data_IF_144717134614
#
_entry.id   IF_144717134614
#
_cell.length_a   1.000
_cell.length_b   1.000
_cell.length_c   1.000
_cell.angle_alpha   90.00
_cell.angle_beta   90.00
_cell.angle_gamma   90.00
#
_symmetry.space_group_name_H-M   'P 1'
#
loop_
_entity.id
_entity.type
_entity.pdbx_description
1 polymer ?
#
# COMPACT_ATOMS: atom_id res chain seq x y z
N UNK A 1 -20.36 -7.22 23.86
CA UNK A 1 -19.19 -7.73 23.63
C UNK A 1 -18.96 -8.97 23.05
N UNK A 2 -18.50 -8.48 21.77
CA UNK A 2 -17.93 -9.40 20.50
C UNK A 2 -17.20 -9.86 21.07
N UNK A 3 -16.92 -11.27 21.66
CA UNK A 3 -15.99 -12.08 22.21
C UNK A 3 -14.92 -12.60 20.89
N UNK A 4 -13.83 -11.94 20.41
CA UNK A 4 -13.04 -12.53 19.75
C UNK A 4 -12.71 -13.13 20.28
N UNK A 5 -13.23 -14.81 19.93
CA UNK A 5 -12.40 -16.00 20.40
C UNK A 5 -10.94 -16.68 20.27
N UNK A 6 -10.84 -16.40 19.09
CA UNK A 6 -9.14 -16.96 18.43
C UNK A 6 -9.24 -16.09 17.06
N UNK A 7 -7.83 -15.44 16.85
CA UNK A 7 -7.64 -15.33 15.60
C UNK A 7 -6.44 -16.30 15.24
N UNK A 8 -6.64 -16.97 13.82
CA UNK A 8 -6.35 -18.28 13.37
C UNK A 8 -5.32 -17.74 12.36
N UNK A 9 -4.25 -18.08 11.98
CA UNK A 9 -3.20 -17.95 10.71
C UNK A 9 -4.29 -19.22 9.85
N UNK A 10 -4.53 -18.55 8.78
CA UNK A 10 -5.07 -19.54 7.32
C UNK A 10 -4.04 -20.15 7.06
N UNK A 11 -3.81 -21.24 6.73
CA UNK A 11 -2.67 -22.02 6.06
C UNK A 11 -3.07 -22.44 4.70
N UNK A 12 -3.40 -21.29 3.78
CA UNK A 12 -3.64 -22.12 2.20
C UNK A 12 -3.17 -22.87 0.98
N UNK A 13 -2.73 -23.61 1.79
CA UNK A 13 -1.97 -25.06 1.44
C UNK A 13 -2.80 -26.34 1.49
N UNK A 14 -3.79 -25.74 2.91
CA UNK A 14 -4.92 -26.56 3.10
C UNK A 14 -6.05 -26.66 3.00
N UNK A 15 -7.15 -27.39 2.61
CA UNK A 15 -8.97 -27.24 2.78
C UNK A 15 -9.04 -26.08 3.64
N UNK A 16 -9.44 -24.90 3.09
CA UNK A 16 -10.22 -23.78 4.45
C UNK A 16 -10.94 -24.36 4.76
N UNK A 17 -12.02 -25.08 4.60
CA UNK A 17 -13.29 -25.47 5.23
C UNK A 17 -12.89 -26.27 6.29
N UNK A 18 -11.88 -26.54 6.29
CA UNK A 18 -11.41 -27.90 7.96
C UNK A 18 -10.62 -27.00 8.56
N UNK A 19 -10.32 -25.60 8.74
CA UNK A 19 -9.79 -24.49 9.73
C UNK A 19 -10.70 -23.60 10.13
N UNK A 20 -12.01 -24.21 10.10
CA UNK A 20 -12.64 -23.84 11.00
C UNK A 20 -13.98 -22.79 10.24
N UNK A 21 -14.92 -22.53 11.34
CA UNK A 21 -16.33 -21.85 10.50
C UNK A 21 -15.28 -20.37 10.98
N UNK A 22 -15.43 -19.50 9.84
CA UNK A 22 -14.53 -18.28 9.76
C UNK A 22 -15.60 -17.16 9.17
N UNK A 23 -15.47 -16.39 10.12
CA UNK A 23 -16.63 -15.04 10.00
C UNK A 23 -15.61 -13.84 9.10
N UNK A 24 -14.74 -13.89 9.36
CA UNK A 24 -13.93 -12.84 8.47
C UNK A 24 -12.39 -12.96 8.46
N UNK A 25 -12.32 -12.92 6.72
CA UNK A 25 -10.89 -13.48 6.39
C UNK A 25 -10.65 -12.16 6.16
N UNK A 26 -8.79 -11.54 6.50
CA UNK A 26 -8.11 -10.68 5.92
C UNK A 26 -7.00 -11.17 5.50
N UNK A 27 -6.57 -10.45 4.49
CA UNK A 27 -5.75 -11.35 3.35
C UNK A 27 -4.64 -10.44 3.08
N UNK A 28 -3.48 -10.17 2.61
CA UNK A 28 -3.01 -9.69 2.04
C UNK A 28 -2.02 -10.04 1.12
N UNK A 29 -3.12 -10.23 0.05
CA UNK A 29 -2.72 -11.68 -1.02
C UNK A 29 -2.25 -11.17 -2.39
N UNK A 30 -1.35 -9.86 -1.79
CA UNK A 30 -1.14 -9.24 -3.47
C UNK A 30 -0.01 -9.47 -3.96
N UNK A 31 0.93 -10.46 -3.71
CA UNK A 31 1.73 -11.17 -4.06
C UNK A 31 1.85 -12.13 -5.03
N UNK A 32 0.83 -13.13 -3.76
CA UNK A 32 0.71 -14.35 -4.50
C UNK A 32 -0.51 -14.34 -5.87
N UNK A 33 -1.46 -12.79 -5.69
CA UNK A 33 -2.01 -12.77 -7.15
C UNK A 33 -0.91 -12.32 -8.32
N UNK A 34 -0.51 -11.61 -8.19
CA UNK A 34 0.45 -11.19 -9.15
C UNK A 34 1.57 -12.26 -9.95
N UNK A 35 2.00 -13.05 -8.96
CA UNK A 35 2.22 -14.03 -9.44
C UNK A 35 1.46 -15.54 -9.68
N UNK A 36 0.68 -15.33 -9.97
CA UNK A 36 -0.84 -16.14 -10.33
C UNK A 36 -1.35 -15.38 -11.79
N UNK A 37 -0.91 -13.98 -11.77
CA UNK A 37 -1.23 -13.33 -13.17
C UNK A 37 -0.01 -13.58 -13.85
N UNK A 38 1.08 -13.87 -13.68
CA UNK A 38 2.37 -14.19 -14.12
C UNK A 38 2.29 -15.68 -14.98
N UNK A 39 1.32 -16.98 -14.69
CA UNK A 39 0.74 -18.03 -14.51
C UNK A 39 2.12 -19.05 -13.66
N UNK A 40 2.60 -18.33 -12.33
CA UNK A 40 2.75 -19.34 -11.19
C UNK A 40 1.77 -20.30 -11.18
N UNK A 41 1.98 -21.61 -11.56
CA UNK A 41 0.92 -22.66 -11.26
C UNK A 41 0.32 -22.71 -9.74
N UNK A 42 1.17 -22.68 -8.76
CA UNK A 42 1.13 -23.07 -7.43
C UNK A 42 -0.10 -21.36 -6.55
N UNK A 43 1.25 -20.32 -7.47
CA UNK A 43 -0.25 -18.81 -7.04
C UNK A 43 -1.21 -19.77 -7.72
N UNK A 44 -1.63 -19.52 -8.87
CA UNK A 44 -2.89 -19.99 -9.39
C UNK A 44 -4.00 -20.73 -9.05
N UNK A 45 -3.12 -21.76 -7.92
CA UNK A 45 -3.84 -23.18 -7.56
C UNK A 45 -4.21 -22.04 -6.39
N UNK A 46 -3.57 -21.07 -5.52
CA UNK A 46 -3.76 -20.63 -4.05
C UNK A 46 -4.98 -19.58 -4.31
N UNK A 47 -4.94 -19.21 -5.43
CA UNK A 47 -6.17 -17.72 -5.68
C UNK A 47 -7.08 -18.62 -6.04
N UNK A 48 -7.20 -19.76 -6.72
CA UNK A 48 -8.16 -20.48 -7.53
C UNK A 48 -8.88 -20.99 -6.19
N UNK A 49 -8.70 -21.57 -5.02
CA UNK A 49 -9.09 -22.27 -3.65
C UNK A 49 -9.53 -21.11 -2.70
N UNK A 50 -8.94 -19.77 -3.22
CA UNK A 50 -9.32 -18.95 -2.02
C UNK A 50 -10.75 -18.29 -2.62
N UNK A 51 -10.63 -18.40 -4.01
CA UNK A 51 -11.80 -17.88 -4.48
C UNK A 51 -13.19 -18.81 -4.30
N UNK A 52 -12.70 -19.88 -5.04
CA UNK A 52 -13.76 -20.82 -4.68
C UNK A 52 -14.59 -20.98 -2.98
N UNK A 53 -13.35 -21.04 -2.28
CA UNK A 53 -14.23 -20.81 -0.72
C UNK A 53 -15.05 -19.35 -0.65
N UNK A 54 -14.69 -18.34 -0.71
CA UNK A 54 -15.44 -16.98 -1.37
C UNK A 54 -16.63 -17.76 -1.64
N UNK A 55 -16.78 -18.14 -2.91
CA UNK A 55 -17.85 -18.13 -3.67
C UNK A 55 -19.03 -19.53 -2.82
N UNK A 56 -18.48 -20.35 -2.25
CA UNK A 56 -19.19 -20.77 -1.44
C UNK A 56 -19.25 -20.79 -0.34
N UNK A 57 -18.94 -19.61 0.11
CA UNK A 57 -18.89 -18.86 1.77
C UNK A 57 -19.68 -17.75 1.91
N UNK A 58 -20.73 -17.23 1.09
CA UNK A 58 -21.17 -15.77 1.06
C UNK A 58 -21.05 -15.19 2.57
N UNK A 59 -21.42 -16.10 3.68
CA UNK A 59 -21.52 -15.34 4.69
C UNK A 59 -19.94 -14.38 5.35
N UNK A 60 -19.18 -15.24 4.81
CA UNK A 60 -17.93 -14.58 5.20
C UNK A 60 -17.33 -13.45 5.08
N UNK A 61 -17.02 -12.41 5.65
CA UNK A 61 -16.71 -11.06 5.48
C UNK A 61 -14.76 -11.03 4.23
N UNK A 62 -14.72 -11.00 3.62
CA UNK A 62 -13.64 -10.89 3.33
C UNK A 62 -12.75 -9.36 3.17
N UNK A 63 -11.91 -9.05 3.60
CA UNK A 63 -10.90 -7.83 3.60
C UNK A 63 -9.76 -8.04 3.13
N UNK A 64 -9.57 -7.41 1.38
CA UNK A 64 -10.75 -7.32 1.31
C UNK A 64 -10.84 -7.87 -0.43
N UNK A 65 -11.65 -7.45 -1.37
CA UNK A 65 -12.80 -8.27 -2.52
C UNK A 65 -11.04 -8.66 -3.45
N UNK A 66 -10.53 -9.69 -4.02
CA UNK A 66 -9.73 -9.83 -4.82
C UNK A 66 -10.01 -9.12 -6.47
N UNK A 67 -11.05 -8.69 -7.01
CA UNK A 67 -11.28 -7.95 -7.73
C UNK A 67 -10.77 -6.54 -7.70
N UNK A 68 -10.97 -6.16 -6.48
CA UNK A 68 -10.61 -4.68 -5.67
C UNK A 68 -8.77 -4.78 -6.06
N UNK A 69 -8.69 -5.78 -5.27
CA UNK A 69 -7.17 -5.89 -5.01
C UNK A 69 -6.37 -5.83 -6.76
N UNK A 70 -6.97 -6.98 -7.71
CA UNK A 70 -6.93 -6.77 -8.80
C UNK A 70 -6.54 -5.34 -9.45
N UNK A 71 -7.50 -4.39 -9.53
CA UNK A 71 -7.34 -3.21 -9.75
C UNK A 71 -6.50 -2.17 -9.13
N UNK A 72 -6.34 -2.29 -8.09
CA UNK A 72 -5.38 -1.09 -7.20
C UNK A 72 -3.52 -1.95 -8.00
N UNK A 73 -3.34 -3.62 -8.31
CA UNK A 73 -2.31 -3.78 -8.31
C UNK A 73 -2.02 -3.15 -10.19
N UNK A 74 -2.54 -2.92 -10.75
CA UNK A 74 -2.35 -2.46 -12.36
C UNK A 74 -2.41 -1.20 -12.12
N UNK A 75 -1.78 -0.20 -12.73
CA UNK A 75 -1.46 1.16 -12.15
C UNK A 75 -2.59 1.51 -13.50
N UNK A 76 -2.18 1.34 -14.88
CA UNK A 76 -3.36 2.04 -15.49
C UNK A 76 -4.90 1.98 -15.23
N UNK A 77 -5.16 0.35 -14.34
CA UNK A 77 -6.46 0.49 -14.00
C UNK A 77 -7.04 1.80 -12.79
N UNK A 78 -5.85 1.36 -12.01
CA UNK A 78 -6.34 2.44 -10.62
C UNK A 78 -5.94 3.82 -10.78
N UNK A 79 -5.68 4.25 -11.87
CA UNK A 79 -5.09 5.55 -12.32
C UNK A 79 -6.89 6.29 -13.11
N UNK A 80 -7.01 5.31 -14.29
CA UNK A 80 -8.38 5.36 -14.47
C UNK A 80 -9.51 5.45 -13.62
N UNK A 81 -9.54 4.95 -12.63
CA UNK A 81 -10.76 5.17 -11.17
C UNK A 81 -10.26 6.72 -11.12
N UNK A 82 -9.36 6.95 -10.39
CA UNK A 82 -9.09 8.15 -9.92
C UNK A 82 -9.65 9.30 -11.03
N UNK A 83 -9.16 9.53 -12.20
CA UNK A 83 -9.40 10.04 -12.72
C UNK A 83 -11.38 9.76 -13.14
N UNK A 84 -12.12 8.92 -13.42
CA UNK A 84 -13.78 8.89 -13.10
C UNK A 84 -14.04 9.40 -11.86
N UNK A 85 -13.78 9.18 -10.91
CA UNK A 85 -14.07 9.82 -9.70
C UNK A 85 -13.53 11.19 -9.78
N UNK A 86 -12.69 11.75 -9.97
CA UNK A 86 -12.52 13.45 -10.55
C UNK A 86 -13.71 13.75 -11.02
N UNK A 87 -14.02 13.22 -12.07
CA UNK A 87 -15.24 13.82 -13.01
C UNK A 87 -16.25 13.53 -11.83
N UNK A 88 -16.53 12.49 -11.04
CA UNK A 88 -18.19 12.36 -10.09
C UNK A 88 -17.90 13.11 -9.11
N UNK A 89 -16.56 13.43 -8.37
CA UNK A 89 -16.90 14.40 -7.08
C UNK A 89 -16.99 15.92 -7.42
N UNK A 90 -16.77 16.22 -8.82
CA UNK A 90 -16.84 17.38 -9.32
C UNK A 90 -16.58 18.63 -7.93
N UNK A 91 -14.88 18.67 -7.80
CA UNK A 91 -14.65 19.03 -6.47
C UNK A 91 -13.01 19.79 -7.38
N UNK A 92 -13.06 21.28 -7.69
CA UNK A 92 -11.83 21.71 -8.09
C UNK A 92 -10.32 21.92 -7.43
N UNK A 93 -10.79 21.78 -6.14
CA UNK A 93 -9.65 21.00 -4.91
C UNK A 93 -9.10 19.70 -5.07
N UNK A 94 -9.46 19.20 -6.02
CA UNK A 94 -9.47 17.81 -6.44
C UNK A 94 -8.10 17.60 -8.04
N UNK A 95 -7.51 16.72 -8.01
CA UNK A 95 -7.06 16.41 -9.60
C UNK A 95 -6.27 14.89 -9.75
N UNK A 96 -6.35 14.61 -10.80
CA UNK A 96 -5.95 13.49 -11.47
C UNK A 96 -4.48 13.54 -12.21
N UNK A 97 -3.45 13.92 -12.06
CA UNK A 97 -2.26 13.75 -12.92
C UNK A 97 -2.42 13.38 -14.28
N UNK A 98 -2.65 13.75 -15.77
CA UNK A 98 -2.40 12.86 -16.81
C UNK A 98 -1.36 12.13 -16.55
N UNK A 99 -2.36 10.77 -17.41
CA UNK A 99 -1.26 9.59 -17.50
C UNK A 99 -1.77 9.15 -18.82
N UNK A 100 -0.19 7.94 -19.07
CA UNK A 100 -0.95 7.21 -20.69
C UNK A 100 -0.34 5.93 -20.50
N UNK A 101 -0.17 4.83 -20.79
CA UNK A 101 0.24 3.64 -20.64
C UNK A 101 0.83 3.76 -21.93
N UNK A 102 2.27 3.01 -21.65
CA UNK A 102 3.23 2.79 -22.57
C UNK A 102 3.19 1.22 -22.91
N UNK A 103 2.66 0.85 -23.53
CA UNK A 103 2.70 -0.60 -23.69
C UNK A 103 3.70 -1.43 -25.13
N UNK A 104 4.22 -0.09 -25.64
CA UNK A 104 5.76 -1.27 -26.65
C UNK A 104 6.71 0.01 -26.86
N UNK A 105 7.72 0.02 -26.60
CA UNK A 105 9.36 0.75 -27.33
C UNK A 105 9.12 2.08 -27.82
N UNK A 106 9.19 3.14 -27.07
CA UNK A 106 9.28 4.60 -27.61
C UNK A 106 9.29 4.36 -29.07
N UNK A 107 8.84 5.18 -29.60
CA UNK A 107 8.77 5.34 -31.39
C UNK A 107 8.56 6.96 -32.03
N UNK A 108 8.97 7.10 -33.30
CA UNK A 108 8.59 8.33 -33.40
C UNK A 108 6.72 9.05 -33.05
N UNK A 109 5.77 8.15 -33.35
CA UNK A 109 4.84 8.50 -32.27
C UNK A 109 4.45 8.58 -31.41
N UNK A 110 5.47 8.51 -30.38
CA UNK A 110 5.43 8.70 -28.89
C UNK A 110 5.20 10.11 -28.69
N UNK A 111 5.32 10.84 -28.94
CA UNK A 111 5.98 12.48 -28.63
C UNK A 111 4.30 12.69 -29.13
N UNK A 112 3.60 12.59 -30.10
CA UNK A 112 2.38 12.64 -30.71
C UNK A 112 1.55 12.55 -29.70
N UNK A 113 1.29 10.86 -29.26
CA UNK A 113 0.57 10.35 -27.94
C UNK A 113 0.71 11.01 -26.93
N UNK A 114 2.18 11.71 -26.19
CA UNK A 114 2.34 12.32 -24.91
C UNK A 114 1.39 13.86 -24.86
N UNK A 115 1.59 14.25 -26.31
CA UNK A 115 0.81 15.87 -26.76
C UNK A 115 -0.94 15.84 -26.08
N UNK A 116 -1.38 14.41 -27.16
CA UNK A 116 -2.74 14.13 -27.02
C UNK A 116 -2.91 13.90 -25.81
N UNK A 117 -2.18 12.64 -24.25
CA UNK A 117 -2.51 12.95 -23.25
C UNK A 117 -2.19 14.26 -22.55
N UNK A 118 -1.57 15.52 -22.93
CA UNK A 118 -1.68 16.49 -22.03
C UNK A 118 -0.58 16.40 -21.25
N UNK A 119 0.32 15.22 -21.57
CA UNK A 119 2.07 14.89 -20.99
C UNK A 119 3.05 15.83 -21.08
N UNK A 120 3.57 16.89 -20.47
CA UNK A 120 4.71 17.70 -21.03
C UNK A 120 5.78 16.82 -19.72
N UNK A 121 6.89 17.48 -20.10
CA UNK A 121 8.13 16.99 -19.03
C UNK A 121 8.79 18.21 -17.90
N UNK A 122 8.94 17.46 -17.05
CA UNK A 122 9.28 16.38 -16.54
C UNK A 122 7.93 15.47 -16.84
N UNK A 123 7.88 14.14 -16.50
CA UNK A 123 7.20 13.30 -16.32
C UNK A 123 7.71 12.33 -15.29
N UNK A 124 6.81 11.61 -14.75
CA UNK A 124 7.33 9.83 -14.04
C UNK A 124 7.03 8.86 -14.85
N UNK A 125 7.35 8.04 -15.02
CA UNK A 125 7.64 6.26 -15.72
C UNK A 125 7.38 5.15 -14.54
N UNK A 126 6.69 4.64 -14.09
CA UNK A 126 6.39 4.00 -13.43
C UNK A 126 5.71 2.53 -14.08
N UNK A 127 6.44 1.07 -13.40
CA UNK A 127 6.12 0.34 -13.93
C UNK A 127 4.31 0.11 -13.62
N UNK A 128 4.03 -1.14 -14.56
CA UNK A 128 2.66 -0.67 -14.58
C UNK A 128 2.19 -1.63 -13.76
N UNK A 129 2.70 -2.61 -13.14
CA UNK A 129 2.40 -3.59 -11.79
C UNK A 129 2.83 -2.59 -10.95
N UNK A 130 2.13 -2.26 -9.81
CA UNK A 130 2.17 -1.56 -8.68
C UNK A 130 2.98 -2.03 -7.46
N UNK A 131 2.89 -3.80 -7.13
CA UNK A 131 3.59 -4.13 -6.07
C UNK A 131 4.95 -4.67 -7.19
N UNK A 132 5.98 -5.16 -6.25
CA UNK A 132 6.70 -6.24 -7.33
C UNK A 132 7.69 -6.72 -5.82
N UNK A 133 7.47 -7.64 -6.28
CA UNK A 133 8.56 -9.22 -5.51
C UNK A 133 9.69 -8.64 -5.64
N UNK A 134 10.18 -8.65 -4.41
CA UNK A 134 11.85 -8.77 -4.31
C UNK A 134 12.42 -10.15 -4.51
N UNK A 135 11.08 -11.08 -5.01
CA UNK A 135 11.40 -13.19 -4.93
C UNK A 135 11.64 -12.80 -6.95
N UNK A 136 12.80 -13.25 -6.69
CA UNK A 136 13.42 -14.42 -7.92
C UNK A 136 14.99 -13.02 -8.13
N UNK A 137 16.15 -13.39 -6.72
CA UNK A 137 17.17 -14.25 -7.29
C UNK A 137 17.37 -14.31 -8.43
N UNK A 138 17.85 -13.79 -9.56
CA UNK A 138 18.63 -15.04 -10.30
C UNK A 138 19.42 -16.07 -9.97
N UNK A 139 19.40 -17.23 -9.74
CA UNK A 139 20.14 -18.42 -9.30
C UNK A 139 21.80 -17.91 -9.89
N UNK A 140 22.13 -17.53 -8.86
CA UNK A 140 23.50 -17.63 -8.43
C UNK A 140 24.03 -18.99 -9.11
N UNK A 141 24.41 -19.18 -10.51
CA UNK A 141 25.40 -20.01 -11.16
C UNK A 141 26.67 -20.02 -11.20
N UNK A 142 26.80 -19.99 -9.86
CA UNK A 142 28.65 -19.97 -8.83
C UNK A 142 29.50 -21.23 -9.23
N UNK A 143 29.32 -21.65 -10.39
CA UNK A 143 30.42 -22.58 -11.51
C UNK A 143 30.99 -21.89 -12.17
N UNK A 144 32.00 -21.03 -12.06
CA UNK A 144 32.42 -20.60 -13.46
C UNK A 144 34.05 -19.64 -12.37
N UNK A 145 35.70 -20.27 -12.98
CA UNK A 145 36.61 -19.67 -13.03
C UNK A 145 36.85 -18.19 -13.48
N UNK A 146 37.38 -17.56 -12.46
CA UNK A 146 37.46 -16.07 -12.68
C UNK A 146 38.60 -15.68 -13.98
N UNK A 147 37.90 -15.52 -15.14
CA UNK A 147 38.86 -14.78 -16.72
C UNK A 147 38.86 -13.37 -16.44
N UNK A 148 39.53 -12.99 -16.85
CA UNK A 148 39.27 -11.64 -17.05
C UNK A 148 38.81 -10.95 -17.39
N UNK A 149 37.26 -10.65 -17.26
CA UNK A 149 36.08 -9.63 -17.70
C UNK A 149 36.84 -8.41 -17.69
N UNK A 150 36.72 -7.89 -18.86
CA UNK A 150 36.69 -6.32 -19.25
C UNK A 150 36.17 -4.98 -18.04
N UNK A 151 36.60 -4.32 -16.84
CA UNK A 151 36.08 -3.88 -16.09
C UNK A 151 35.25 -3.22 -16.88
N UNK A 152 35.26 -2.43 -18.23
CA UNK A 152 34.11 -1.72 -18.72
C UNK A 152 32.92 -2.69 -19.04
N UNK A 153 32.93 -4.01 -19.21
CA UNK A 153 32.02 -4.40 -19.80
C UNK A 153 31.12 -4.93 -18.19
N UNK A 154 31.79 -4.84 -16.95
CA UNK A 154 31.07 -5.12 -15.77
C UNK A 154 30.60 -3.68 -15.34
N UNK A 155 31.01 -2.68 -15.75
CA UNK A 155 30.55 -1.88 -15.53
C UNK A 155 29.45 -1.45 -16.08
N UNK A 156 29.42 -1.79 -17.23
CA UNK A 156 27.88 -1.23 -18.63
C UNK A 156 26.93 -2.39 -17.84
N UNK A 157 26.93 -3.85 -17.41
CA UNK A 157 26.22 -4.83 -16.93
C UNK A 157 25.63 -4.31 -15.68
N UNK A 158 26.69 -3.97 -14.64
CA UNK A 158 25.61 -3.35 -13.40
C UNK A 158 25.04 -2.20 -13.37
N UNK A 159 25.15 -1.62 -14.33
CA UNK A 159 24.61 -0.29 -14.85
C UNK A 159 23.26 -1.04 -15.22
N UNK A 160 23.34 -1.76 -16.32
CA UNK A 160 21.92 -2.74 -16.52
C UNK A 160 20.80 -3.02 -15.73
N UNK A 161 21.83 -4.27 -14.84
CA UNK A 161 21.04 -4.48 -13.48
C UNK A 161 20.60 -3.67 -13.02
N UNK A 162 21.32 -2.49 -12.67
CA UNK A 162 20.70 -1.70 -11.45
C UNK A 162 19.65 -0.90 -12.16
N UNK A 163 19.40 -0.52 -13.82
CA UNK A 163 18.61 -0.12 -14.43
C UNK A 163 17.42 -0.83 -14.34
N UNK A 164 17.67 -2.21 -14.64
CA UNK A 164 16.43 -3.49 -13.97
C UNK A 164 16.18 -3.57 -12.94
N UNK A 165 16.66 -3.00 -11.94
CA UNK A 165 16.37 -2.73 -10.48
C UNK A 165 15.63 -1.87 -9.87
N UNK A 166 15.41 -0.25 -10.86
CA UNK A 166 14.68 0.33 -10.62
C UNK A 166 12.98 0.46 -11.31
N UNK A 167 11.90 0.79 -10.28
CA UNK A 167 10.72 0.72 -10.55
C UNK A 167 9.93 2.24 -11.65
N UNK A 168 10.60 3.13 -10.94
CA UNK A 168 10.19 3.98 -11.05
C UNK A 168 11.55 5.12 -11.82
N UNK A 169 11.26 6.26 -12.78
CA UNK A 169 12.29 7.16 -13.46
C UNK A 169 11.30 8.77 -13.62
N UNK A 170 12.60 9.35 -13.40
CA UNK A 170 11.80 11.29 -13.76
C UNK A 170 12.60 11.55 -15.54
N UNK A 171 11.79 11.60 -16.49
CA UNK A 171 12.12 11.79 -17.99
C UNK A 171 11.90 13.38 -17.79
N UNK A 172 13.20 13.79 -18.61
CA UNK A 172 13.40 15.42 -18.61
C UNK A 172 13.18 15.72 -20.05
N UNK A 173 13.54 14.86 -20.78
CA UNK A 173 13.58 14.98 -22.81
C UNK A 173 13.46 14.13 -23.55
N UNK A 174 13.20 14.00 -24.77
CA UNK A 174 12.71 13.16 -25.67
C UNK A 174 13.81 11.60 -25.77
N UNK A 175 15.13 12.69 -25.66
CA UNK A 175 16.32 11.17 -25.46
C UNK A 175 15.90 10.68 -24.42
N UNK A 176 15.96 10.81 -23.41
CA UNK A 176 15.34 10.05 -22.25
C UNK A 176 14.24 9.07 -22.49
N UNK A 177 13.37 9.16 -23.20
CA UNK A 177 12.68 8.41 -23.28
C UNK A 177 13.03 6.73 -23.84
N UNK A 178 14.27 6.56 -24.39
CA UNK A 178 14.56 5.88 -24.78
C UNK A 178 15.22 4.96 -23.84
N UNK A 179 15.53 5.38 -22.17
CA UNK A 179 15.76 4.93 -21.25
C UNK A 179 14.78 4.37 -20.59
N UNK A 180 13.42 4.32 -21.19
CA UNK A 180 11.87 3.82 -20.58
C UNK A 180 11.82 2.13 -21.09
N UNK A 181 11.51 1.49 -20.32
CA UNK A 181 11.01 -0.30 -20.69
C UNK A 181 9.25 -0.15 -21.08
N UNK A 182 9.16 -0.48 -22.32
CA UNK A 182 7.55 -0.99 -22.30
C UNK A 182 6.82 -1.91 -21.04
N UNK A 183 5.86 -1.45 -20.96
CA UNK A 183 4.56 -1.75 -19.85
C UNK A 183 5.02 -0.66 -18.54
N UNK A 184 4.76 -0.04 -18.93
CA UNK A 184 5.13 1.09 -18.01
C UNK A 184 3.47 2.23 -17.75
N UNK A 185 3.80 3.29 -16.96
CA UNK A 185 2.59 4.33 -17.19
C UNK A 185 3.58 5.59 -16.79
N UNK A 186 3.38 6.43 -17.84
CA UNK A 186 3.67 7.67 -17.95
C UNK A 186 2.43 8.86 -17.26
N UNK A 187 3.08 9.41 -16.42
CA UNK A 187 2.19 10.32 -15.09
C UNK A 187 2.81 12.01 -15.16
N UNK A 188 2.19 12.55 -15.59
CA UNK A 188 2.52 14.14 -15.16
C UNK A 188 3.34 14.09 -13.79
N UNK A 189 4.61 15.47 -13.93
CA UNK A 189 5.55 15.22 -12.82
C UNK A 189 4.55 16.32 -12.13
N UNK A 190 3.95 16.72 -10.55
CA UNK A 190 3.39 18.06 -10.17
C UNK A 190 4.68 18.07 -9.42
N UNK A 191 4.68 19.58 -9.42
CA UNK A 191 5.65 19.88 -7.93
C UNK A 191 4.86 20.66 -6.86
N UNK A 192 5.65 19.46 -5.57
CA UNK A 192 4.68 19.29 -4.18
C UNK A 192 5.96 19.75 -3.29
N UNK A 193 6.77 20.33 -3.26
CA UNK A 193 7.64 20.74 -1.90
C UNK A 193 8.41 19.81 -1.50
N UNK A 194 8.40 18.32 -2.04
CA UNK A 194 8.97 17.47 -1.74
C UNK A 194 8.13 16.61 -0.62
N UNK A 195 7.21 16.92 -0.36
CA UNK A 195 5.67 16.35 0.72
C UNK A 195 5.27 15.64 0.37
N UNK A 196 5.21 14.27 0.28
CA UNK A 196 3.95 13.23 0.13
C UNK A 196 3.03 13.14 1.43
N UNK A 197 1.63 12.95 1.48
CA UNK A 197 0.89 12.85 2.37
C UNK A 197 -0.06 11.42 2.08
N UNK A 198 0.67 10.28 2.83
CA UNK A 198 0.10 9.22 3.45
C UNK A 198 -1.25 8.83 3.71
N UNK A 199 -2.20 8.84 2.86
CA UNK A 199 -3.45 8.51 3.59
C UNK A 199 -3.68 7.01 4.31
N UNK A 200 -3.71 6.72 5.38
CA UNK A 200 -3.94 4.92 5.50
C UNK A 200 -5.47 5.42 5.89
N UNK A 201 -6.40 4.40 5.26
CA UNK A 201 -7.92 3.85 5.23
C UNK A 201 -7.83 3.03 6.00
N UNK A 202 -8.66 2.62 7.03
CA UNK A 202 -9.06 1.30 7.67
C UNK A 202 -10.96 1.56 7.84
N UNK A 203 -11.46 1.02 7.13
CA UNK A 203 -13.08 1.17 6.94
C UNK A 203 -13.02 2.72 6.71
N UNK A 204 -14.00 3.21 7.80
CA UNK A 204 -14.39 4.45 7.71
C UNK A 204 -13.61 5.57 8.01
N UNK A 205 -12.43 4.85 8.77
CA UNK A 205 -11.67 5.71 9.52
C UNK A 205 -10.40 5.96 8.69
N UNK A 206 -9.62 7.05 8.61
CA UNK A 206 -7.89 7.83 8.00
C UNK A 206 -7.43 8.32 8.98
N UNK A 207 -5.84 8.19 8.69
CA UNK A 207 -4.91 8.72 9.24
C UNK A 207 -3.99 9.38 8.07
N UNK A 208 -3.75 10.58 8.44
CA UNK A 208 -2.85 11.12 7.04
C UNK A 208 -0.92 11.37 7.84
N UNK A 209 -0.16 10.45 7.34
CA UNK A 209 0.79 10.77 7.61
C UNK A 209 1.84 11.24 6.79
N UNK A 210 2.55 12.90 7.10
CA UNK A 210 3.65 13.03 6.02
C UNK A 210 4.86 12.42 5.99
N UNK A 211 5.26 12.34 4.74
CA UNK A 211 6.90 12.03 4.16
C UNK A 211 7.23 12.50 3.43
N UNK A 212 8.43 12.29 3.18
CA UNK A 212 9.51 12.81 2.13
C UNK A 212 9.24 12.40 1.09
N UNK A 213 9.23 12.87 -0.61
CA UNK A 213 8.83 13.11 -1.67
C UNK A 213 10.14 13.95 -2.44
N UNK A 214 9.59 13.70 -3.89
CA UNK A 214 11.00 13.99 -4.87
C UNK A 214 10.75 15.51 -4.36
N UNK A 215 11.87 16.02 -4.80
CA UNK A 215 12.14 17.82 -5.21
C UNK A 215 11.28 18.33 -5.75
N UNK A 216 11.03 19.88 -6.23
CA UNK A 216 10.92 20.36 -6.85
C UNK A 216 11.61 20.32 -8.54
N UNK A 217 11.43 19.86 -9.88
CA UNK A 217 11.91 20.58 -11.02
C UNK A 217 11.06 21.31 -12.10
N UNK A 218 11.89 22.08 -12.99
CA UNK A 218 11.55 22.96 -13.40
C UNK A 218 10.95 22.10 -14.82
N UNK A 219 9.62 23.19 -15.15
CA UNK A 219 8.96 22.73 -16.08
C UNK A 219 9.57 22.41 -17.43
N UNK A 220 9.17 21.82 -18.28
CA UNK A 220 9.55 21.94 -20.08
C UNK A 220 10.97 20.88 -20.14
N UNK A 221 11.26 21.24 -21.37
CA UNK A 221 12.37 20.40 -21.75
C UNK A 221 13.46 21.09 -20.87
N UNK A 222 14.55 19.48 -20.82
CA UNK A 222 15.91 20.07 -20.26
C UNK A 222 16.86 18.89 -20.64
N UNK A 223 18.00 19.81 -20.38
CA UNK A 223 19.15 18.58 -21.06
C UNK A 223 19.35 16.95 -19.95
N UNK A 224 18.83 17.46 -18.69
CA UNK A 224 19.07 16.54 -17.85
C UNK A 224 18.79 15.12 -18.45
N UNK A 225 19.86 14.21 -17.60
CA UNK A 225 19.49 12.98 -17.40
C UNK A 225 18.64 12.23 -16.68
N UNK A 226 17.89 10.96 -17.46
CA UNK A 226 16.42 10.40 -16.89
C UNK A 226 17.26 10.14 -15.40
N UNK A 227 16.72 10.39 -14.44
CA UNK A 227 16.68 9.78 -12.72
C UNK A 227 15.71 8.40 -12.74
N UNK A 228 16.44 7.71 -12.59
CA UNK A 228 16.08 6.45 -12.03
C UNK A 228 15.98 5.88 -10.71
N UNK A 229 14.59 5.78 -9.68
CA UNK A 229 14.71 5.45 -8.14
C UNK A 229 13.71 4.46 -8.01
N UNK A 230 13.70 3.90 -6.63
CA UNK A 230 12.52 3.47 -6.04
C UNK A 230 12.24 4.08 -4.90
N UNK A 231 10.63 4.22 -5.17
CA UNK A 231 9.50 5.11 -4.30
C UNK A 231 10.06 4.86 -2.60
N UNK A 232 10.16 3.67 -2.60
CA UNK A 232 10.67 3.03 -0.76
C UNK A 232 11.47 3.77 -0.36
N UNK A 233 13.04 4.09 -1.13
CA UNK A 233 13.92 4.89 -0.87
C UNK A 233 13.39 6.63 -1.05
N UNK A 234 12.72 7.16 -1.48
CA UNK A 234 12.55 8.42 -1.21
C UNK A 234 11.84 8.40 0.25
N UNK A 235 10.65 8.17 0.01
CA UNK A 235 8.98 7.80 0.89
C UNK A 235 9.58 7.33 1.93
N UNK A 236 10.16 7.11 2.52
CA UNK A 236 10.53 6.30 4.48
C UNK A 236 10.96 7.75 4.94
N UNK A 237 9.79 7.47 6.60
CA UNK A 237 10.48 8.91 7.19
C UNK A 237 12.01 8.73 7.21
N UNK A 238 13.11 8.22 7.06
CA UNK A 238 14.23 8.78 7.22
C UNK A 238 14.96 9.00 6.14
N UNK A 239 14.00 9.13 4.82
CA UNK A 239 14.95 9.44 3.77
C UNK A 239 15.42 10.59 3.55
N UNK A 240 16.78 10.64 3.80
CA UNK A 240 18.15 11.41 3.48
C UNK A 240 18.69 11.55 2.03
N UNK A 241 18.03 11.03 1.28
CA UNK A 241 18.28 11.11 -0.68
C UNK A 241 18.53 12.59 -0.97
N UNK A 242 19.28 12.58 -2.08
CA UNK A 242 19.46 13.65 -2.47
C UNK A 242 18.38 14.66 -3.55
N UNK A 243 17.05 13.59 -3.97
CA UNK A 243 16.27 13.68 -4.56
C UNK A 243 15.12 14.80 -3.35
N UNK A 244 15.30 14.25 -2.16
CA UNK A 244 13.94 14.67 -1.58
C UNK A 244 14.74 16.20 -0.59
N UNK A 245 16.23 16.73 -1.05
CA UNK A 245 16.79 17.96 -1.00
C UNK A 245 15.63 19.13 -1.21
N UNK A 246 14.86 20.15 -0.67
CA UNK A 246 14.31 21.11 -0.82
C UNK A 246 15.27 22.26 -0.61
N UNK A 247 15.63 23.17 -1.77
CA UNK A 247 16.81 24.39 -1.42
C UNK A 247 15.63 24.95 -0.95
N UNK A 248 14.50 25.69 -2.02
CA UNK A 248 13.45 26.48 -1.63
C UNK A 248 12.30 26.04 -1.59
N UNK A 249 10.99 26.54 -0.90
CA UNK A 249 9.71 25.72 -0.46
C UNK A 249 8.84 26.82 -1.89
N UNK A 250 8.12 26.99 -2.33
CA UNK A 250 7.54 27.21 -3.75
C UNK A 250 6.19 27.36 -3.58
N UNK A 251 5.79 28.39 -3.95
CA UNK A 251 3.83 28.38 -4.10
C UNK A 251 3.26 27.73 -2.87
N UNK A 252 2.36 27.70 -2.87
CA UNK A 252 1.21 26.86 -2.06
C UNK A 252 2.14 25.68 -1.72
N UNK A 253 2.37 26.06 -0.11
CA UNK A 253 2.52 25.00 0.89
C UNK A 253 2.11 25.04 2.01
N UNK A 254 0.97 24.30 2.25
CA UNK A 254 -0.07 23.45 3.36
C UNK A 254 -0.56 22.27 3.51
N UNK A 255 -0.94 21.80 4.42
CA UNK A 255 -1.42 20.33 4.94
C UNK A 255 -2.77 20.04 4.01
N UNK A 256 -2.71 18.94 3.72
CA UNK A 256 -4.08 18.34 2.91
C UNK A 256 -5.33 18.69 4.01
N UNK A 257 -6.13 19.52 3.22
CA UNK A 257 -7.57 19.75 3.83
C UNK A 257 -8.21 18.57 4.00
N UNK A 258 -8.80 18.16 4.75
CA UNK A 258 -9.38 17.42 5.73
C UNK A 258 -10.78 16.90 5.29
N UNK A 259 -11.64 17.70 4.84
CA UNK A 259 -13.28 17.49 4.09
C UNK A 259 -12.52 16.96 2.69
N UNK A 260 -11.79 17.69 2.21
CA UNK A 260 -11.02 16.93 1.01
C UNK A 260 -10.29 15.49 0.92
N UNK A 261 -9.69 15.01 1.86
CA UNK A 261 -9.17 13.52 2.32
C UNK A 261 -9.95 12.77 2.63
N UNK A 262 -10.69 13.31 3.58
CA UNK A 262 -12.54 12.45 3.73
C UNK A 262 -13.35 12.18 2.23
N UNK A 263 -13.51 12.90 1.86
CA UNK A 263 -14.21 12.56 0.38
C UNK A 263 -13.42 11.81 -0.56
N UNK A 264 -12.04 11.93 -0.95
CA UNK A 264 -11.30 10.86 -1.55
C UNK A 264 -11.38 9.89 -1.29
N UNK A 265 -11.19 9.35 0.08
CA UNK A 265 -11.24 8.25 0.83
C UNK A 265 -12.47 7.42 0.85
N UNK A 266 -13.29 8.46 0.84
CA UNK A 266 -14.69 7.54 1.03
C UNK A 266 -15.35 7.11 -0.39
N UNK A 267 -15.22 8.31 -1.72
CA UNK A 267 -15.54 7.98 -3.19
C UNK A 267 -14.62 6.32 -3.41
N UNK A 268 -13.61 6.49 -3.16
CA UNK A 268 -12.22 5.18 -3.28
C UNK A 268 -12.95 3.81 -2.65
N UNK A 269 -13.24 3.85 -1.26
CA UNK A 269 -13.56 2.81 -0.96
C UNK A 269 -15.39 2.36 -1.15
N UNK A 270 -16.05 3.49 -1.47
CA UNK A 270 -16.95 3.08 -1.99
C UNK A 270 -16.98 2.47 -3.39
N UNK A 271 -16.38 3.06 -4.33
CA UNK A 271 -16.16 2.38 -5.57
C UNK A 271 -14.94 1.42 -5.81
N UNK A 272 -14.77 0.79 -5.20
CA UNK A 272 -13.77 -0.58 -4.89
C UNK A 272 -14.31 -0.95 -4.00
N UNK A 273 -15.18 -1.14 -2.91
CA UNK A 273 -15.42 -1.80 -2.20
C UNK A 273 -14.11 -2.56 -1.04
N UNK A 274 -13.84 -1.39 -0.88
CA UNK A 274 -12.82 -1.87 -0.18
C UNK A 274 -12.51 -1.31 1.53
N UNK A 275 -11.72 -2.01 1.96
CA UNK A 275 -11.76 -1.34 3.53
C UNK A 275 -10.26 -1.39 4.09
N UNK A 276 -9.32 -1.81 3.80
CA UNK A 276 -7.73 -1.22 3.73
C UNK A 276 -6.89 -1.10 2.78
N UNK A 277 -6.90 -0.18 2.63
CA UNK A 277 -5.75 0.74 1.70
C UNK A 277 -4.58 1.88 2.13
N UNK A 278 -4.27 2.20 1.18
CA UNK A 278 -3.35 3.91 1.34
C UNK A 278 -3.55 4.49 0.19
N UNK A 279 -3.56 5.65 0.11
CA UNK A 279 -3.66 7.03 -1.08
C UNK A 279 -2.83 7.55 -1.02
N UNK A 280 -1.46 7.79 -1.81
CA UNK A 280 -0.57 8.56 -1.96
C UNK A 280 -1.03 10.23 -2.86
N UNK A 281 -1.44 11.24 -1.44
CA UNK A 281 -1.83 12.26 -2.09
C UNK A 281 -0.65 13.79 -1.95
N UNK A 282 -0.65 14.48 -3.03
CA UNK A 282 0.59 15.25 -3.66
C UNK A 282 -0.13 16.58 -2.98
N UNK A 283 0.24 18.05 -2.67
CA UNK A 283 -0.39 19.44 -2.96
C UNK A 283 0.57 19.65 -4.19
N UNK A 284 -0.22 20.32 -5.08
CA UNK A 284 0.51 20.89 -6.58
C UNK A 284 0.58 22.41 -5.77
N UNK A 285 1.87 22.85 -5.85
CA UNK A 285 2.48 23.93 -5.46
C UNK A 285 2.12 25.35 -6.00
N UNK A 286 1.82 25.07 -7.34
CA UNK A 286 0.97 26.38 -8.61
C UNK A 286 -0.60 26.65 -8.04
N UNK A 287 -1.36 25.36 -7.98
CA UNK A 287 -2.59 25.76 -7.82
C UNK A 287 -3.23 25.09 -6.39
N UNK A 288 -2.33 24.44 -5.73
CA UNK A 288 -3.11 24.13 -4.29
C UNK A 288 -4.24 22.77 -4.04
N UNK A 289 -4.06 22.18 -5.28
CA UNK A 289 -4.95 21.29 -5.46
C UNK A 289 -4.34 19.76 -5.52
N UNK A 290 -5.16 19.01 -4.55
CA UNK A 290 -5.07 17.49 -3.74
C UNK A 290 -4.85 17.04 -4.95
N UNK A 291 -3.38 16.30 -5.10
CA UNK A 291 -3.20 15.38 -6.69
C UNK A 291 -3.20 13.76 -5.79
N UNK A 292 -3.74 12.95 -6.37
CA UNK A 292 -4.12 11.22 -6.55
C UNK A 292 -2.61 10.82 -7.18
N UNK A 293 -1.53 10.33 -6.59
CA UNK A 293 -0.85 9.75 -7.14
C UNK A 293 -0.27 8.36 -7.49
N UNK A 294 -0.90 7.41 -6.31
CA UNK A 294 -1.18 6.26 -6.58
C UNK A 294 -1.72 6.09 -5.72
N UNK A 295 -2.76 4.42 -4.95
CA UNK A 295 -3.15 3.78 -4.60
C UNK A 295 -2.60 2.24 -4.43
N UNK A 296 -2.73 2.26 -2.76
CA UNK A 296 -1.83 0.69 -2.34
C UNK A 296 -2.91 -0.33 -1.50
N UNK A 297 -3.02 -1.44 -2.05
CA UNK A 297 -4.20 -2.03 -1.35
C UNK A 297 -3.01 -2.81 0.05
N UNK A 298 -3.89 -2.66 0.92
CA UNK A 298 -3.49 -3.28 2.15
C UNK A 298 -1.89 -2.72 2.55
N UNK A 299 -1.51 -1.14 2.52
CA UNK A 299 -0.41 -0.89 2.97
C UNK A 299 0.58 -1.46 4.36
N UNK A 300 1.82 -1.14 4.66
CA UNK A 300 2.11 -1.62 6.02
C UNK A 300 1.68 -0.78 7.23
N UNK A 301 0.97 0.24 7.04
CA UNK A 301 -0.06 1.31 8.03
C UNK A 301 1.41 1.90 9.14
N UNK A 302 2.64 2.20 8.05
CA UNK A 302 3.79 2.39 9.60
C UNK A 302 3.29 4.26 9.85
N UNK A 303 3.64 4.50 11.08
CA UNK A 303 3.19 5.74 11.64
C UNK A 303 1.79 5.93 11.85
N UNK A 304 0.55 4.59 11.50
CA UNK A 304 -0.81 4.77 12.10
C UNK A 304 -0.15 4.23 13.57
N UNK A 305 -0.59 4.31 14.70
CA UNK A 305 -0.30 4.00 15.95
C UNK A 305 -1.53 3.41 16.32
N UNK A 306 -2.93 3.80 15.74
CA UNK A 306 -4.35 3.61 16.10
C UNK A 306 -4.65 2.16 15.58
N UNK A 307 -3.33 2.04 14.27
CA UNK A 307 -3.83 0.94 13.16
C UNK A 307 -5.12 -0.59 13.95
N UNK A 308 -4.67 -0.73 14.86
CA UNK A 308 -4.97 -2.38 15.73
C UNK A 308 -6.28 -2.39 16.06
N UNK A 309 -6.15 -1.05 16.32
CA UNK A 309 -7.70 -0.75 17.37
C UNK A 309 -8.77 -0.25 16.50
N UNK A 310 -8.67 0.60 15.27
CA UNK A 310 -9.24 0.72 13.84
C UNK A 310 -9.96 -0.25 13.15
N UNK A 311 -8.86 -1.60 13.26
CA UNK A 311 -9.17 -2.92 12.59
C UNK A 311 -10.15 -3.51 13.30
N UNK A 312 -9.77 -3.33 14.16
CA UNK A 312 -10.99 -4.07 15.49
C UNK A 312 -12.34 -3.59 15.32
N UNK A 313 -11.80 -2.07 15.36
CA UNK A 313 -13.31 -1.06 15.51
C UNK A 313 -13.89 -1.76 13.98
N UNK A 314 -13.48 -1.56 13.16
CA UNK A 314 -14.17 -2.04 11.87
C UNK A 314 -14.43 -3.12 11.54
N UNK A 315 -14.24 -4.45 11.92
CA UNK A 315 -14.22 -5.50 12.08
C UNK A 315 -15.67 -5.78 12.81
N UNK A 316 -15.32 -4.79 13.85
CA UNK A 316 -16.90 -5.12 14.45
C UNK A 316 -17.95 -4.62 13.67
N UNK A 317 -17.65 -3.51 13.25
CA UNK A 317 -18.93 -2.39 12.58
C UNK A 317 -19.38 -3.70 11.43
N UNK A 318 -18.98 -4.31 10.37
CA UNK A 318 -18.88 -4.94 9.58
C UNK A 318 -19.66 -6.62 10.01
N UNK A 319 -19.34 -6.82 10.73
CA UNK A 319 -20.53 -8.34 11.74
C UNK A 319 -21.16 -7.91 11.89
N UNK A 320 -21.70 -6.85 12.35
CA UNK A 320 -22.78 -5.88 13.15
C UNK A 320 -23.39 -5.87 11.98
N UNK A 321 -23.11 -5.02 10.37
CA UNK A 321 -24.01 -5.02 9.45
C UNK A 321 -24.66 -6.26 8.63
N UNK A 322 -23.75 -7.59 9.07
CA UNK A 322 -23.94 -8.53 8.38
C UNK A 322 -25.75 -9.29 9.56
N UNK A 323 -25.58 -9.05 10.70
CA UNK A 323 -26.13 -9.84 11.72
C UNK A 323 -27.34 -8.40 12.39
N UNK A 324 -27.92 -7.39 11.70
CA UNK A 324 -28.93 -6.41 12.48
C UNK A 324 -29.33 -6.86 13.65
N UNK A 325 -29.80 -8.63 13.66
CA UNK A 325 -30.83 -8.42 15.13
C UNK A 325 -29.68 -8.82 16.67
N UNK A 326 -28.61 -8.86 16.02
CA UNK A 326 -27.65 -8.86 17.46
C UNK A 326 -28.04 -7.33 18.21
N UNK A 327 -27.93 -8.27 19.40
CA UNK A 327 -28.33 -6.86 20.91
C UNK A 327 -27.35 -5.74 20.46
N UNK A 328 -27.99 -4.40 20.55
CA UNK A 328 -27.06 -3.34 20.41
C UNK A 328 -26.71 -3.01 21.99
N UNK A 329 -25.25 -2.95 21.96
CA UNK A 329 -24.77 -3.03 23.68
C UNK A 329 -24.67 -0.97 23.53
N UNK A 330 -25.79 -0.70 24.15
CA UNK A 330 -25.42 0.64 24.47
C UNK A 330 -24.52 1.59 25.22
N UNK A 331 -23.81 2.25 24.80
CA UNK A 331 -22.53 2.62 25.35
C UNK A 331 -22.91 4.02 26.48
N UNK A 332 -24.06 3.68 27.73
CA UNK A 332 -24.01 4.79 28.62
C UNK A 332 -23.45 3.89 29.61
N UNK A 333 -22.13 3.76 30.33
CA UNK A 333 -21.45 3.89 31.23
C UNK A 333 -21.51 5.00 32.62
N UNK A 334 -22.33 5.04 33.47
CA UNK A 334 -22.75 5.18 34.56
C UNK A 334 -21.97 3.60 35.67
N UNK A 335 -21.09 3.73 36.08
CA UNK A 335 -20.70 3.15 36.99
C UNK A 335 -21.38 3.01 38.31
N UNK A 336 -22.18 1.44 39.04
CA UNK A 336 -21.78 1.84 40.30
C UNK A 336 -21.29 0.32 40.97
N UNK A 337 -20.61 0.05 41.70
CA UNK A 337 -19.79 -0.64 42.39
C UNK A 337 -20.88 -1.55 43.30
N UNK A 338 -20.47 -2.70 43.49
CA UNK A 338 -21.26 -3.48 44.50
C UNK A 338 -21.95 -4.69 43.60
N UNK A 339 -21.23 -6.04 42.86
CA UNK A 339 -22.32 -7.35 43.60
C UNK A 339 -21.38 -8.22 43.33
N UNK A 340 -20.40 -8.89 43.93
CA UNK A 340 -20.34 -10.04 43.67
C UNK A 340 -21.04 -11.37 44.12
N UNK A 341 -21.21 -12.10 43.68
CA UNK A 341 -22.16 -13.72 43.79
C UNK A 341 -23.23 -13.91 42.94
N UNK A 342 -22.98 -14.89 42.04
CA UNK A 342 -24.31 -15.77 41.68
C UNK A 342 -24.13 -16.03 39.84
N UNK A 343 -23.30 -16.55 39.53
CA UNK A 343 -23.34 -17.67 37.98
C UNK A 343 -22.80 -19.06 38.27
N UNK A 344 -23.91 -19.81 38.39
CA UNK A 344 -23.99 -20.84 38.24
C UNK A 344 -25.13 -21.33 37.15
N UNK A 345 -24.72 -21.70 36.02
CA UNK A 345 -25.76 -22.89 35.04
C UNK A 345 -26.51 -21.75 34.31
N UNK A 346 -25.98 -20.89 33.07
CA UNK A 346 -26.75 -21.63 31.91
C UNK A 346 -25.85 -21.53 30.55
N UNK A 347 -25.90 -22.75 29.69
CA UNK A 347 -25.10 -22.86 28.80
C UNK A 347 -25.92 -21.84 27.01
N UNK A 348 -24.83 -20.68 27.60
CA UNK A 348 -25.21 -20.16 25.84
C UNK A 348 -24.80 -20.88 24.80
N UNK A 349 -25.58 -20.91 23.88
CA UNK A 349 -25.20 -21.50 22.13
C UNK A 349 -23.51 -20.87 22.07
N UNK A 350 -22.18 -21.34 21.77
CA UNK A 350 -21.10 -20.61 21.21
C UNK A 350 -21.73 -19.96 20.09
N UNK A 351 -21.52 -18.42 19.56
CA UNK A 351 -20.97 -17.92 18.65
C UNK A 351 -19.36 -18.17 18.63
N UNK A 352 -18.97 -19.08 17.27
CA UNK A 352 -17.33 -18.82 17.44
C UNK A 352 -17.40 -18.53 16.19
N UNK A 353 -16.95 -17.07 16.37
CA UNK A 353 -16.85 -16.34 15.53
C UNK A 353 -14.77 -16.01 15.46
N UNK A 354 -14.13 -16.24 14.12
CA UNK A 354 -13.05 -16.38 14.00
C UNK A 354 -12.41 -15.36 12.91
N UNK A 355 -11.60 -14.54 13.35
CA UNK A 355 -11.05 -13.42 12.90
C UNK A 355 -9.67 -14.25 12.05
N UNK A 356 -9.45 -14.35 10.74
CA UNK A 356 -8.38 -14.90 10.42
C UNK A 356 -7.67 -13.83 9.54
N UNK A 357 -6.21 -14.11 9.37
CA UNK A 357 -5.40 -13.32 8.55
C UNK A 357 -4.81 -14.57 7.70
N UNK A 358 -4.65 -14.78 5.89
CA UNK A 358 -4.52 -15.53 5.14
C UNK A 358 -2.85 -14.52 4.53
N UNK A 359 -1.59 -14.97 4.51
CA UNK A 359 -0.51 -14.47 4.14
C UNK A 359 -0.14 -15.75 4.00
N UNK A 360 1.17 -15.79 2.49
CA UNK A 360 2.29 -16.91 2.27
C UNK A 360 3.15 -16.19 2.93
N UNK A 361 3.99 -15.36 3.47
CA UNK A 361 4.78 -14.52 4.08
C UNK A 361 4.32 -14.43 5.61
N UNK A 362 4.60 -15.01 6.36
CA UNK A 362 4.96 -13.98 8.06
C UNK A 362 5.77 -12.94 7.48
N UNK A 363 5.15 -11.13 8.52
CA UNK A 363 5.78 -9.74 8.01
C UNK A 363 7.40 -10.49 8.69
N UNK A 364 8.00 -10.75 8.32
CA UNK A 364 9.27 -10.62 7.98
C UNK A 364 10.01 -9.00 7.33
N UNK A 365 9.88 -8.44 8.83
CA UNK A 365 11.12 -7.07 8.97
C UNK A 365 12.01 -7.79 8.87
N UNK A 366 13.04 -7.38 7.89
CA UNK A 366 14.67 -7.83 7.86
C UNK A 366 14.92 -6.89 8.73
N UNK A 367 15.39 -7.77 9.97
CA UNK A 367 16.47 -7.14 10.61
C UNK A 367 17.76 -6.95 10.01
N UNK A 368 18.45 -5.76 9.56
CA UNK A 368 19.74 -5.36 8.80
C UNK A 368 20.93 -5.92 10.42
N UNK A 369 21.59 -7.27 9.93
CA UNK A 369 22.18 -7.44 11.07
C UNK A 369 23.48 -6.58 11.72
N UNK A 370 23.06 -5.43 11.49
CA UNK A 370 24.33 -4.40 12.07
C UNK A 370 24.23 -3.52 13.38
N UNK A 371 22.74 -3.79 13.42
CA UNK A 371 22.52 -2.78 14.98
C UNK A 371 21.91 -3.37 16.02
N UNK A 372 22.65 -4.69 16.74
CA UNK A 372 22.40 -5.14 18.02
C UNK A 372 23.28 -4.89 19.07
N UNK A 373 22.86 -3.58 19.37
CA UNK A 373 23.40 -3.27 20.53
C UNK A 373 22.48 -2.16 21.20
N UNK A 374 21.83 -2.81 22.51
CA UNK A 374 21.01 -1.75 23.60
C UNK A 374 19.80 -1.33 23.54
N UNK A 375 18.95 -1.87 23.99
CA UNK A 375 17.60 -1.22 24.16
C UNK A 375 17.32 -2.46 25.58
N UNK A 376 16.88 -1.89 27.03
CA UNK A 376 16.33 -2.29 27.67
C UNK A 376 14.71 -2.27 27.95
N UNK A 377 14.01 -3.23 27.36
CA UNK A 377 12.40 -3.08 27.56
C UNK A 377 11.70 -1.99 28.39
N UNK A 378 10.47 -1.32 28.47
CA UNK A 378 9.76 -0.96 29.27
C UNK A 378 8.62 -1.39 28.23
N UNK A 379 7.80 -2.45 28.79
CA UNK A 379 6.68 -2.99 28.34
C UNK A 379 4.94 -2.48 28.99
N UNK A 380 4.61 -1.71 27.86
CA UNK A 380 3.54 -1.76 27.67
C UNK A 380 2.66 -2.36 27.63
N UNK A 381 1.86 -2.65 28.75
CA UNK A 381 0.99 -3.79 29.06
C UNK A 381 -0.18 -3.38 28.39
N UNK A 382 -0.84 -4.15 26.66
CA UNK A 382 -1.70 -4.42 26.29
C UNK A 382 -2.40 -5.58 26.56
N UNK A 383 -3.51 -5.69 26.85
CA UNK A 383 -4.15 -6.63 26.87
C UNK A 383 -4.40 -7.48 25.76
N UNK A 384 -3.69 -7.54 24.55
CA UNK A 384 -4.14 -8.50 23.47
C UNK A 384 -3.49 -9.72 23.39
N UNK A 385 -4.60 -10.91 22.41
CA UNK A 385 -4.25 -11.96 22.31
C UNK A 385 -2.93 -12.20 22.20
N UNK A 386 -2.27 -12.85 22.47
CA UNK A 386 -0.45 -13.82 22.57
C UNK A 386 -0.28 -13.52 20.73
N UNK A 387 -0.77 -13.79 20.10
CA UNK A 387 -0.74 -13.98 18.76
C UNK A 387 -0.49 -12.74 17.91
N UNK A 388 -0.94 -11.65 18.00
CA UNK A 388 -1.11 -10.19 17.67
C UNK A 388 0.40 -9.92 18.33
N UNK A 389 1.01 -10.10 19.61
CA UNK A 389 2.21 -9.72 20.16
C UNK A 389 3.20 -9.61 19.27
N UNK A 390 3.31 -10.59 18.25
CA UNK A 390 4.64 -10.96 16.94
C UNK A 390 4.44 -10.15 15.62
N UNK A 391 3.38 -9.54 15.65
CA UNK A 391 3.02 -8.63 14.73
C UNK A 391 3.97 -6.84 14.98
N UNK A 392 3.90 -6.60 15.53
CA UNK A 392 4.29 -5.47 16.47
C UNK A 392 5.99 -5.12 16.47
N UNK A 393 6.69 -4.82 15.35
CA UNK A 393 8.34 -3.95 15.31
C UNK A 393 8.05 -3.26 16.10
N UNK A 394 8.39 -3.33 17.58
CA UNK A 394 9.26 -2.55 18.64
C UNK A 394 9.50 -0.90 17.61
N UNK A 395 8.45 0.49 18.35
CA UNK A 395 8.63 1.59 17.60
C UNK A 395 9.72 2.03 18.81
N UNK A 396 11.04 2.60 18.39
CA UNK A 396 12.00 3.46 18.77
C UNK A 396 11.26 4.88 19.30
N UNK A 397 10.97 4.74 20.08
CA UNK A 397 10.72 6.45 21.26
C UNK A 397 12.57 7.12 21.11
N UNK A 398 12.90 8.12 20.14
CA UNK A 398 13.66 9.01 20.78
C UNK A 398 13.34 9.43 21.81
N UNK A 399 13.70 9.41 22.86
CA UNK A 399 13.89 10.85 24.16
C UNK A 399 14.39 11.59 23.88
N UNK A 400 14.02 13.25 23.28
CA UNK A 400 14.40 14.38 23.46
C UNK A 400 15.20 14.41 24.60
N UNK A 401 16.64 14.38 24.47
CA UNK A 401 17.16 15.06 26.25
C UNK A 401 17.97 16.40 25.28
N UNK A 402 17.35 17.20 26.34
CA UNK A 402 17.81 18.40 27.00
C UNK A 402 19.23 19.06 26.56
#
# INVERSE_FOLDING_TARGET
MVCFTQGLKLDLEKPIEEQGPLDVIIHKLTDVILEADQNDAQAQELVQRFQDYIDTHPETIILDPLPAIRTLLDRCRSYELIRRLEGYMQDDRICSPPFMELASQCGEDTIAELKKHRLTFPFICKTRVAHGTNSHEVPSDDTGTPEAVDRRECVLEERIRQRLRWKMAIIFSEDGLKDVKPQCVIQSFINHNAVLYKVFVVGDSYTVVERPSLKNFPTGLSDRKSIFFNSHNVSKPESSSDLTALDVVEGVCRPPSDDVIRKISRNLREALGISLFGIDVIINNRTGQHAVIDINAFPGYEGVPEFFTELINHIQVVLQDQNPEAPQFSQNSTAPEQAASICADRACPAASGFVTMATKEAWLVEDDPSNSKRLQHQRLSCNLPPNFQNCVAPMATKASSQ
#
